data_IF_621344371641
#
_entry.id   IF_621344371641
#
_cell.length_a   1.000
_cell.length_b   1.000
_cell.length_c   1.000
_cell.angle_alpha   90.00
_cell.angle_beta   90.00
_cell.angle_gamma   90.00
#
_symmetry.space_group_name_H-M   'P 1'
#
loop_
_entity.id
_entity.type
_entity.pdbx_description
1 polymer ?
#
# COMPACT_ATOMS: atom_id res chain seq x y z
N UNK A 1 28.14 -22.86 0.51
CA UNK A 1 26.88 -21.80 0.34
C UNK A 1 25.99 -20.80 1.46
N UNK A 2 26.28 -19.72 1.76
CA UNK A 2 25.29 -19.25 2.68
C UNK A 2 23.85 -19.13 2.74
N UNK A 3 22.77 -19.04 3.40
CA UNK A 3 21.09 -19.30 3.50
C UNK A 3 21.26 -17.75 2.61
N UNK A 4 22.45 -16.61 2.45
CA UNK A 4 21.72 -15.35 1.99
C UNK A 4 21.64 -15.95 -0.08
N UNK A 5 22.63 -15.96 0.03
CA UNK A 5 23.39 -16.77 -1.44
C UNK A 5 22.47 -17.34 -1.86
N UNK A 6 21.77 -18.60 -1.48
CA UNK A 6 20.82 -19.26 -2.10
C UNK A 6 19.61 -18.15 -2.51
N UNK A 7 18.96 -17.53 -1.09
CA UNK A 7 17.94 -16.65 -0.64
C UNK A 7 17.89 -15.76 -2.64
N UNK A 8 19.13 -14.90 -2.63
CA UNK A 8 18.97 -14.07 -3.53
C UNK A 8 18.85 -15.13 -5.52
N UNK A 9 20.01 -16.37 -5.58
CA UNK A 9 19.39 -16.85 -6.54
C UNK A 9 18.52 -17.77 -6.91
N UNK A 10 17.44 -17.78 -6.01
CA UNK A 10 16.01 -18.52 -5.62
C UNK A 10 15.18 -17.28 -6.64
N UNK A 11 15.41 -15.80 -5.75
CA UNK A 11 14.94 -14.73 -6.70
C UNK A 11 15.44 -14.60 -8.28
N UNK A 12 16.31 -14.96 -8.29
CA UNK A 12 16.80 -14.52 -9.61
C UNK A 12 15.91 -15.63 -10.35
N UNK A 13 16.19 -16.94 -10.18
CA UNK A 13 15.57 -17.87 -11.17
C UNK A 13 13.83 -17.81 -11.01
N UNK A 14 13.15 -17.08 -9.94
CA UNK A 14 11.98 -17.07 -10.54
C UNK A 14 11.93 -15.81 -10.91
N UNK A 15 12.62 -14.56 -10.94
CA UNK A 15 12.47 -13.41 -12.11
C UNK A 15 12.75 -14.00 -13.28
N UNK A 16 13.39 -15.24 -13.76
CA UNK A 16 14.00 -15.56 -15.35
C UNK A 16 12.53 -16.38 -15.76
N UNK A 17 12.03 -17.01 -14.87
CA UNK A 17 10.69 -17.47 -14.86
C UNK A 17 9.78 -17.04 -15.66
N UNK A 18 9.31 -15.36 -14.39
CA UNK A 18 8.32 -14.35 -14.36
C UNK A 18 8.29 -14.45 -16.52
N UNK A 19 10.23 -14.00 -16.99
CA UNK A 19 10.07 -13.04 -18.00
C UNK A 19 9.82 -14.23 -18.99
N UNK A 20 10.00 -15.39 -18.89
CA UNK A 20 9.56 -16.94 -20.02
C UNK A 20 7.69 -16.83 -19.94
N UNK A 21 6.92 -16.74 -18.86
CA UNK A 21 5.67 -16.57 -18.71
C UNK A 21 5.13 -14.96 -19.56
N UNK A 22 5.94 -14.24 -19.24
CA UNK A 22 5.46 -13.09 -19.83
C UNK A 22 5.88 -12.75 -21.70
N UNK A 23 6.90 -13.87 -22.18
CA UNK A 23 6.64 -14.10 -23.46
C UNK A 23 5.48 -14.70 -23.71
N UNK A 24 5.44 -16.24 -23.24
CA UNK A 24 4.44 -16.46 -23.86
C UNK A 24 2.84 -16.66 -23.25
N UNK A 25 2.27 -15.16 -22.78
CA UNK A 25 1.43 -14.65 -22.18
C UNK A 25 -0.03 -14.73 -22.83
N UNK A 26 0.27 -14.93 -24.32
CA UNK A 26 -0.78 -15.00 -24.85
C UNK A 26 -1.23 -16.33 -25.77
N UNK A 27 0.03 -17.45 -25.22
CA UNK A 27 -0.50 -18.82 -25.64
C UNK A 27 -1.14 -19.72 -24.37
N UNK A 28 -0.59 -19.33 -23.13
CA UNK A 28 -0.84 -19.57 -21.64
C UNK A 28 -2.30 -19.12 -21.22
N UNK A 29 -3.38 -20.89 -21.28
CA UNK A 29 -4.71 -20.29 -20.76
C UNK A 29 -4.16 -20.03 -18.77
N UNK A 30 -4.95 -18.97 -18.59
CA UNK A 30 -5.20 -17.96 -16.99
C UNK A 30 -3.96 -17.58 -17.57
N UNK A 31 -3.17 -17.12 -18.34
CA UNK A 31 -1.86 -16.18 -17.76
C UNK A 31 -1.60 -15.02 -17.03
N UNK A 32 -2.93 -14.24 -16.64
CA UNK A 32 -2.58 -13.69 -15.65
C UNK A 32 -2.88 -14.16 -13.99
N UNK A 33 -3.00 -15.01 -13.71
CA UNK A 33 -3.16 -15.98 -12.62
C UNK A 33 -1.46 -16.61 -12.26
N UNK A 34 -1.04 -17.04 -13.50
CA UNK A 34 0.25 -17.37 -13.64
C UNK A 34 1.61 -16.79 -13.29
N UNK A 35 0.83 -14.93 -13.82
CA UNK A 35 2.42 -13.97 -13.36
C UNK A 35 1.66 -13.60 -11.61
N UNK A 36 0.46 -13.55 -11.35
CA UNK A 36 -0.12 -13.52 -10.21
C UNK A 36 1.02 -14.49 -9.28
N UNK A 37 0.93 -15.50 -9.17
CA UNK A 37 1.33 -16.75 -8.49
C UNK A 37 3.10 -16.76 -8.72
N UNK A 38 3.85 -16.11 -9.72
CA UNK A 38 4.83 -16.17 -9.55
C UNK A 38 5.74 -15.28 -9.31
N UNK A 39 4.47 -13.64 -9.47
CA UNK A 39 5.63 -12.76 -8.45
C UNK A 39 4.61 -12.71 -6.84
N UNK A 40 3.84 -12.96 -6.54
CA UNK A 40 3.47 -14.01 -5.02
C UNK A 40 5.08 -14.67 -4.65
N UNK A 41 4.95 -15.57 -5.34
CA UNK A 41 6.70 -16.20 -5.11
C UNK A 41 7.98 -15.40 -4.83
N UNK A 42 8.06 -14.77 -6.07
CA UNK A 42 8.94 -13.58 -5.77
C UNK A 42 9.10 -12.66 -4.63
N UNK A 43 7.71 -12.01 -4.49
CA UNK A 43 7.72 -11.38 -3.09
C UNK A 43 7.98 -12.05 -1.88
N UNK A 44 7.46 -13.62 -1.65
CA UNK A 44 7.75 -14.67 -0.54
C UNK A 44 9.68 -14.41 0.12
N UNK A 45 9.56 -14.81 -1.97
CA UNK A 45 11.12 -15.21 -1.22
C UNK A 45 12.13 -14.12 -1.06
N UNK A 46 11.83 -12.49 -1.44
CA UNK A 46 12.09 -11.37 -1.55
C UNK A 46 12.05 -11.11 0.29
N UNK A 47 10.94 -11.21 0.86
CA UNK A 47 10.89 -11.23 2.24
C UNK A 47 11.55 -11.83 3.34
N UNK A 48 11.76 -13.22 2.84
CA UNK A 48 12.62 -14.14 3.63
C UNK A 48 14.05 -13.38 3.20
N UNK A 49 14.65 -13.07 2.11
CA UNK A 49 16.02 -12.73 1.96
C UNK A 49 15.83 -11.57 2.85
N UNK A 50 15.50 -10.62 2.95
CA UNK A 50 15.23 -8.92 4.02
C UNK A 50 15.06 -9.55 5.06
N UNK A 51 14.51 -10.55 5.75
CA UNK A 51 14.81 -10.93 6.90
C UNK A 51 15.72 -11.29 7.51
N UNK A 52 16.64 -12.23 6.75
CA UNK A 52 17.97 -12.81 6.78
C UNK A 52 18.63 -11.30 6.84
N UNK A 53 18.49 -10.40 5.95
CA UNK A 53 19.65 -9.16 6.00
C UNK A 53 19.08 -8.04 7.25
N UNK A 54 18.45 -7.95 7.43
CA UNK A 54 17.30 -6.98 8.52
C UNK A 54 18.31 -6.87 9.61
N UNK A 55 19.40 -5.50 9.84
CA UNK A 55 19.95 -4.49 10.93
C UNK A 55 18.42 -4.26 11.75
N UNK A 56 18.87 -4.81 12.87
CA UNK A 56 17.87 -3.70 14.05
C UNK A 56 17.92 -2.38 14.00
N UNK A 57 17.25 -1.70 14.01
CA UNK A 57 17.02 -0.21 14.48
C UNK A 57 15.99 0.26 15.54
N UNK A 58 16.91 0.98 16.33
CA UNK A 58 15.63 1.26 17.55
C UNK A 58 14.74 2.42 17.44
N UNK A 59 14.66 3.50 16.25
CA UNK A 59 14.19 4.23 15.76
C UNK A 59 13.00 4.01 14.79
N UNK A 60 11.96 3.54 15.02
CA UNK A 60 10.51 3.49 14.11
C UNK A 60 9.87 4.57 13.73
N UNK A 61 9.48 4.68 12.58
CA UNK A 61 8.77 5.63 12.39
C UNK A 61 7.32 5.92 12.81
N UNK A 62 6.68 6.98 13.28
CA UNK A 62 5.50 6.98 13.65
C UNK A 62 4.47 6.88 12.55
N UNK A 63 4.35 7.26 11.18
CA UNK A 63 3.35 7.15 10.79
C UNK A 63 3.31 5.27 9.73
N UNK A 64 4.74 4.98 9.34
CA UNK A 64 4.46 3.12 8.85
C UNK A 64 4.61 2.22 9.84
N UNK A 65 5.55 2.72 11.00
CA UNK A 65 6.18 1.81 12.16
C UNK A 65 7.29 0.91 11.41
N UNK A 66 7.67 1.65 9.99
CA UNK A 66 9.23 1.19 9.63
C UNK A 66 10.54 1.48 10.62
N UNK A 67 10.97 0.48 10.57
CA UNK A 67 12.64 0.95 10.71
C UNK A 67 12.90 2.18 9.93
N UNK A 68 13.55 3.18 10.96
CA UNK A 68 14.22 4.38 10.18
C UNK A 68 15.79 3.93 10.94
N UNK A 69 16.63 3.66 9.57
CA UNK A 69 18.27 4.08 9.70
C UNK A 69 19.19 4.85 10.48
N UNK A 70 19.85 4.63 10.98
CA UNK A 70 21.05 6.08 11.06
C UNK A 70 21.08 6.63 9.16
N UNK A 71 20.88 6.28 8.50
CA UNK A 71 21.91 6.35 7.44
C UNK A 71 20.59 7.30 6.50
N UNK A 72 18.95 7.02 7.15
CA UNK A 72 17.75 7.67 6.67
C UNK A 72 17.61 8.96 6.73
N UNK A 73 17.33 9.91 5.89
CA UNK A 73 16.84 11.03 5.94
C UNK A 73 15.52 10.44 6.76
N UNK A 74 15.37 11.93 7.84
CA UNK A 74 14.41 11.27 8.98
C UNK A 74 14.28 12.74 9.44
N UNK A 75 13.01 13.29 10.14
CA UNK A 75 12.74 14.44 10.78
C UNK A 75 12.06 13.90 11.79
N UNK A 76 12.31 14.58 12.95
CA UNK A 76 12.02 14.23 14.71
C UNK A 76 11.49 15.77 15.33
N UNK A 77 9.79 15.91 15.81
CA UNK A 77 9.89 16.74 16.56
C UNK A 77 8.99 16.03 17.52
N UNK A 78 8.76 16.82 18.61
CA UNK A 78 8.16 15.99 19.59
C UNK A 78 8.13 14.39 20.35
N UNK A 79 7.34 13.59 20.13
CA UNK A 79 7.12 12.79 20.00
C UNK A 79 6.85 11.74 18.80
N UNK A 80 7.40 12.82 17.50
CA UNK A 80 7.08 11.93 15.95
C UNK A 80 8.72 11.67 15.71
N UNK A 81 8.72 10.49 15.10
CA UNK A 81 10.12 10.43 14.03
C UNK A 81 9.43 9.98 12.93
N UNK A 82 9.34 11.04 11.62
CA UNK A 82 8.67 10.69 10.55
C UNK A 82 10.09 10.33 9.02
N UNK A 83 9.75 8.88 8.56
CA UNK A 83 10.65 8.82 7.46
C UNK A 83 10.63 9.50 6.04
N UNK A 84 11.71 9.06 5.95
CA UNK A 84 11.50 10.05 4.37
C UNK A 84 10.32 9.84 3.27
N UNK A 85 9.95 8.48 3.30
CA UNK A 85 8.61 8.02 2.66
C UNK A 85 7.41 8.54 2.76
N UNK A 86 7.21 8.51 4.53
CA UNK A 86 6.35 9.49 4.90
C UNK A 86 6.05 10.77 4.77
N UNK A 87 7.56 10.97 5.06
CA UNK A 87 7.09 13.44 4.49
C UNK A 87 7.53 12.52 3.00
N UNK A 88 7.36 12.30 2.04
CA UNK A 88 7.21 12.36 0.76
C UNK A 88 5.82 12.68 0.28
N UNK A 89 4.73 11.43 1.14
CA UNK A 89 3.84 11.66 1.20
C UNK A 89 2.67 12.93 1.24
N UNK A 90 3.35 14.10 1.63
CA UNK A 90 2.96 15.32 1.41
C UNK A 90 3.41 16.00 -0.11
N UNK A 91 4.15 15.49 0.08
CA UNK A 91 4.53 16.22 -1.56
C UNK A 91 3.67 15.52 -2.77
N UNK A 92 3.52 14.23 -2.59
CA UNK A 92 2.81 13.56 -3.29
C UNK A 92 1.08 14.00 -3.55
N UNK A 93 0.56 14.08 -2.61
CA UNK A 93 -0.82 14.92 -1.94
C UNK A 93 -0.83 16.15 -3.01
N UNK A 94 -1.66 16.46 -3.71
CA UNK A 94 -1.91 18.04 -4.15
C UNK A 94 -3.20 18.13 -4.75
N UNK A 95 -3.76 19.80 -4.57
CA UNK A 95 -5.04 19.48 -5.79
C UNK A 95 -4.51 19.61 -6.61
N UNK A 96 -5.95 19.58 -7.16
CA UNK A 96 -6.38 19.15 -8.76
C UNK A 96 -5.56 20.38 -9.88
N UNK A 97 -5.39 21.71 -9.44
CA UNK A 97 -5.32 22.35 -10.35
C UNK A 97 -3.26 22.41 -10.26
N UNK A 98 -2.40 22.35 -9.23
CA UNK A 98 -1.19 21.45 -9.37
C UNK A 98 -1.03 20.34 -10.17
N UNK A 99 -1.95 19.73 -10.50
CA UNK A 99 -1.52 18.25 -11.04
C UNK A 99 -1.71 18.44 -12.35
N UNK A 100 -3.10 19.93 -12.89
CA UNK A 100 -3.28 20.32 -14.09
C UNK A 100 -2.01 20.91 -14.43
N UNK A 101 -1.56 21.67 -13.49
CA UNK A 101 0.23 22.66 -13.86
C UNK A 101 1.29 21.35 -14.62
N UNK A 102 1.63 20.44 -13.65
CA UNK A 102 2.54 19.87 -13.60
C UNK A 102 2.04 18.28 -15.14
N UNK A 103 1.38 18.57 -15.36
CA UNK A 103 1.02 17.66 -16.54
C UNK A 103 0.45 18.55 -17.93
N UNK A 104 0.42 20.19 -17.89
CA UNK A 104 -0.11 21.00 -19.03
C UNK A 104 -1.52 20.42 -19.28
N UNK A 105 -1.78 19.88 -18.27
CA UNK A 105 -3.42 19.49 -18.48
C UNK A 105 -4.90 20.84 -18.42
N UNK A 106 -5.44 20.87 -19.58
CA UNK A 106 -6.43 21.84 -19.39
C UNK A 106 -7.43 22.16 -17.70
N UNK A 107 -7.66 22.92 -17.17
CA UNK A 107 -7.98 23.68 -16.32
C UNK A 107 -9.10 22.87 -15.70
N UNK A 108 -9.59 22.27 -15.00
CA UNK A 108 -10.74 21.64 -14.19
C UNK A 108 -10.53 20.04 -15.23
N UNK A 109 -9.85 19.98 -15.67
CA UNK A 109 -10.34 18.66 -16.33
C UNK A 109 -10.09 17.70 -15.37
N UNK A 110 -8.86 17.25 -14.00
CA UNK A 110 -8.69 16.35 -12.76
C UNK A 110 -10.14 16.70 -12.48
N UNK A 111 -10.71 18.03 -11.67
CA UNK A 111 -11.88 18.03 -11.00
C UNK A 111 -13.10 17.22 -11.71
N UNK A 112 -12.99 17.52 -13.03
CA UNK A 112 -14.38 16.69 -14.15
C UNK A 112 -14.18 15.28 -13.41
N UNK A 113 -12.69 14.60 -13.51
CA UNK A 113 -12.73 13.45 -13.66
C UNK A 113 -12.81 13.06 -12.34
N UNK A 114 -12.72 13.79 -11.60
CA UNK A 114 -12.79 13.04 -9.69
C UNK A 114 -13.64 13.47 -9.54
N UNK A 115 -15.24 13.90 -10.16
CA UNK A 115 -16.47 13.19 -10.40
C UNK A 115 -17.02 12.59 -10.58
N UNK A 116 -16.70 12.12 -11.99
CA UNK A 116 -16.79 11.16 -12.93
C UNK A 116 -16.13 9.70 -12.54
N UNK A 117 -15.18 9.21 -13.66
CA UNK A 117 -14.51 8.32 -13.90
C UNK A 117 -13.65 8.14 -12.57
N UNK A 118 -13.25 8.88 -11.96
CA UNK A 118 -12.31 8.61 -10.64
C UNK A 118 -13.04 8.71 -9.15
N UNK A 119 -14.41 8.77 -9.47
CA UNK A 119 -15.21 9.02 -8.18
C UNK A 119 -15.19 7.45 -7.61
N UNK A 120 -14.73 6.24 -8.32
CA UNK A 120 -15.04 4.86 -7.82
C UNK A 120 -13.66 5.20 -6.47
N UNK A 121 -12.52 6.12 -6.25
CA UNK A 121 -11.69 5.76 -6.06
C UNK A 121 -11.53 6.47 -4.90
N UNK A 122 -12.57 7.29 -4.55
CA UNK A 122 -12.90 8.26 -3.54
C UNK A 122 -12.24 7.44 -2.01
N UNK A 123 -12.77 6.24 -1.74
CA UNK A 123 -12.50 5.03 -0.42
C UNK A 123 -11.16 4.79 -0.58
N UNK A 124 -10.35 5.18 -1.53
CA UNK A 124 -9.12 4.63 -1.63
C UNK A 124 -7.91 5.65 -1.09
N UNK A 125 -8.28 7.10 -0.47
CA UNK A 125 -7.76 8.07 -0.11
C UNK A 125 -6.71 8.46 -0.76
N UNK A 126 -6.64 8.15 -2.40
CA UNK A 126 -5.52 8.71 -3.58
C UNK A 126 -6.71 9.59 -4.38
N UNK A 127 -7.68 9.71 -3.55
CA UNK A 127 -8.45 11.06 -3.81
C UNK A 127 -9.88 11.06 -3.02
N UNK A 128 -9.53 12.23 -2.62
CA UNK A 128 -10.48 12.99 -1.90
C UNK A 128 -11.03 14.43 -1.96
N UNK A 129 -12.17 14.68 -1.43
CA UNK A 129 -12.90 16.35 -1.18
C UNK A 129 -11.88 16.58 0.39
N UNK A 130 -11.55 17.94 0.40
CA UNK A 130 -11.14 18.90 1.50
C UNK A 130 -11.32 19.61 1.02
N UNK A 131 -12.81 20.11 1.88
CA UNK A 131 -13.82 21.31 1.65
C UNK A 131 -14.18 21.33 0.47
N UNK A 132 -13.61 22.24 -0.03
CA UNK A 132 -14.53 22.97 -1.47
C UNK A 132 -13.39 22.34 -2.49
N UNK A 133 -12.20 21.33 -2.02
CA UNK A 133 -11.24 21.15 -3.33
C UNK A 133 -11.03 20.30 -3.29
N UNK A 134 -10.63 19.21 -4.27
CA UNK A 134 -10.61 17.75 -4.28
C UNK A 134 -8.81 17.48 -3.95
N UNK A 135 -8.60 16.74 -3.44
CA UNK A 135 -7.10 16.31 -3.17
C UNK A 135 -6.86 14.79 -3.94
N UNK A 136 -5.12 15.37 -4.61
CA UNK A 136 -5.26 14.09 -5.82
C UNK A 136 -3.92 13.31 -5.58
N UNK A 137 -3.80 12.35 -5.59
CA UNK A 137 -2.36 11.51 -5.17
C UNK A 137 -1.82 11.46 -6.40
N UNK A 138 -0.40 11.76 -6.42
CA UNK A 138 0.53 12.21 -7.77
C UNK A 138 0.67 10.39 -8.85
N UNK A 139 0.33 9.33 -7.92
CA UNK A 139 0.12 7.95 -8.87
C UNK A 139 -0.68 8.21 -9.85
N UNK A 140 -1.67 8.82 -9.33
CA UNK A 140 -2.90 8.81 -10.54
C UNK A 140 -2.34 9.80 -12.16
N UNK A 141 -0.74 9.77 -11.79
CA UNK A 141 -0.68 10.60 -13.18
C UNK A 141 0.07 9.36 -13.79
N UNK A 142 0.67 8.59 -13.62
CA UNK A 142 1.40 7.60 -14.00
C UNK A 142 0.34 6.27 -14.29
N UNK A 143 -0.94 6.34 -13.24
CA UNK A 143 -1.73 4.78 -13.31
C UNK A 143 -3.01 4.91 -14.11
N UNK A 144 -3.39 6.48 -14.33
CA UNK A 144 -4.73 6.89 -15.34
C UNK A 144 -4.14 7.34 -15.97
N UNK A 145 -3.51 8.77 -16.22
CA UNK A 145 -3.40 9.70 -16.97
C UNK A 145 -2.49 9.20 -18.51
N UNK A 146 -1.30 8.44 -17.79
CA UNK A 146 -0.32 7.92 -18.94
C UNK A 146 -0.86 6.85 -19.58
N UNK A 147 -1.50 6.25 -18.97
CA UNK A 147 -2.00 4.80 -19.09
C UNK A 147 -3.41 5.16 -20.09
N UNK A 148 -3.76 6.50 -20.44
CA UNK A 148 -4.51 6.62 -21.55
C UNK A 148 -6.22 7.06 -20.82
N UNK A 149 -6.34 7.44 -20.08
CA UNK A 149 -7.69 7.98 -19.16
C UNK A 149 -9.12 6.93 -19.09
N UNK A 150 -8.93 5.48 -18.77
CA UNK A 150 -9.77 4.51 -18.59
C UNK A 150 -10.29 3.94 -17.73
N UNK A 151 -11.26 3.81 -17.17
CA UNK A 151 -11.63 2.98 -15.87
C UNK A 151 -11.64 1.84 -15.63
N UNK A 152 -10.86 1.25 -17.21
CA UNK A 152 -10.69 -0.09 -17.30
C UNK A 152 -9.45 -0.80 -16.42
N UNK A 153 -8.65 0.67 -15.99
CA UNK A 153 -6.97 0.29 -15.15
C UNK A 153 -7.35 0.31 -14.01
N UNK A 154 -8.64 0.86 -13.41
CA UNK A 154 -8.47 0.59 -12.71
C UNK A 154 -9.48 -0.79 -11.55
N UNK A 155 -10.26 -1.11 -12.52
CA UNK A 155 -11.03 -2.59 -12.69
C UNK A 155 -9.66 -3.62 -12.18
N UNK A 156 -9.66 -4.81 -11.28
CA UNK A 156 -8.95 -6.06 -11.51
C UNK A 156 -9.85 -6.77 -12.68
N UNK A 157 -9.58 -6.43 -13.52
CA UNK A 157 -10.20 -7.05 -15.12
C UNK A 157 -10.03 -8.40 -14.93
N UNK A 158 -8.65 -9.22 -14.64
CA UNK A 158 -8.56 -10.37 -14.55
C UNK A 158 -9.33 -11.28 -13.56
N UNK A 159 -9.45 -10.25 -12.36
CA UNK A 159 -9.68 -11.08 -11.05
C UNK A 159 -11.38 -11.39 -11.23
N UNK A 160 -12.26 -9.87 -11.85
CA UNK A 160 -13.29 -9.67 -11.67
C UNK A 160 -13.74 -10.85 -12.89
N UNK A 161 -12.65 -11.26 -14.11
CA UNK A 161 -13.10 -12.27 -14.96
C UNK A 161 -13.21 -13.25 -14.40
N UNK A 162 -12.43 -13.92 -13.45
CA UNK A 162 -12.51 -15.38 -12.75
C UNK A 162 -13.61 -15.20 -11.93
N UNK A 163 -13.77 -14.24 -11.05
CA UNK A 163 -15.32 -14.30 -10.70
C UNK A 163 -16.22 -14.12 -11.67
N UNK A 164 -16.45 -13.58 -12.33
CA UNK A 164 -17.58 -14.22 -13.64
C UNK A 164 -17.56 -15.73 -14.02
N UNK A 165 -16.29 -15.84 -14.58
CA UNK A 165 -15.98 -17.19 -15.10
C UNK A 165 -16.63 -17.81 -13.89
N UNK A 166 -16.36 -18.25 -12.50
CA UNK A 166 -16.83 -19.03 -11.39
C UNK A 166 -18.56 -18.70 -11.71
N UNK A 167 -18.68 -17.62 -11.68
CA UNK A 167 -20.86 -17.52 -11.42
C UNK A 167 -21.05 -18.32 -12.43
N UNK A 168 -20.47 -18.21 -13.66
CA UNK A 168 -20.68 -18.87 -14.96
C UNK A 168 -21.33 -20.33 -14.92
N UNK A 169 -19.78 -21.11 -14.48
CA UNK A 169 -19.49 -22.33 -14.14
C UNK A 169 -20.36 -23.12 -13.02
N UNK A 170 -21.08 -22.25 -11.98
CA UNK A 170 -21.57 -22.28 -10.88
C UNK A 170 -23.32 -22.76 -11.47
N UNK A 171 -23.24 -21.31 -12.39
CA UNK A 171 -25.11 -21.18 -12.97
C UNK A 171 -25.68 -22.60 -14.20
N UNK A 172 -23.61 -23.47 -14.54
CA UNK A 172 -23.94 -24.12 -15.44
C UNK A 172 -24.11 -25.43 -14.39
N UNK A 173 -23.61 -25.72 -13.64
CA UNK A 173 -23.73 -26.72 -12.71
C UNK A 173 -25.08 -27.00 -12.17
N UNK A 174 -25.62 -25.74 -11.71
CA UNK A 174 -27.30 -25.67 -11.09
C UNK A 174 -27.91 -26.19 -12.63
N UNK A 175 -27.70 -25.93 -14.23
CA UNK A 175 -29.08 -25.97 -14.87
C UNK A 175 -28.59 -27.64 -14.80
N UNK A 176 -27.44 -28.46 -15.05
CA UNK A 176 -26.78 -29.62 -15.19
C UNK A 176 -27.78 -30.50 -14.06
N UNK A 177 -27.17 -29.89 -12.72
CA UNK A 177 -27.94 -30.42 -11.78
C UNK A 177 -29.69 -30.74 -11.32
N UNK A 178 -30.23 -29.13 -12.28
CA UNK A 178 -32.04 -29.52 -12.83
C UNK A 178 -32.44 -30.84 -13.44
N UNK A 179 -31.42 -30.86 -14.90
CA UNK A 179 -31.75 -31.72 -15.86
C UNK A 179 -31.24 -33.35 -15.93
N UNK A 180 -30.80 -33.45 -14.60
CA UNK A 180 -29.39 -34.73 -14.47
C UNK A 180 -30.20 -35.69 -14.79
N UNK A 181 -31.05 -36.16 -14.17
CA UNK A 181 -31.52 -37.59 -14.67
C UNK A 181 -32.37 -37.38 -16.51
N UNK A 182 -32.84 -36.47 -16.84
CA UNK A 182 -33.03 -36.51 -18.45
C UNK A 182 -32.04 -36.35 -19.70
N UNK A 183 -30.55 -36.54 -18.94
CA UNK A 183 -29.41 -36.27 -19.37
C UNK A 183 -28.71 -37.37 -19.50
N UNK A 184 -28.32 -38.22 -20.55
CA UNK A 184 -27.11 -39.04 -20.89
C UNK A 184 -25.57 -38.19 -20.66
N UNK A 185 -24.74 -38.90 -19.42
CA UNK A 185 -23.49 -38.43 -19.22
C UNK A 185 -23.41 -37.14 -18.35
N UNK A 186 -24.85 -36.46 -17.25
CA UNK A 186 -24.76 -35.38 -16.52
C UNK A 186 -24.06 -35.97 -15.59
N UNK A 187 -23.70 -36.75 -14.90
CA UNK A 187 -22.61 -37.09 -13.77
C UNK A 187 -21.35 -37.51 -14.37
N UNK A 188 -21.19 -36.97 -15.46
CA UNK A 188 -19.26 -36.90 -15.77
C UNK A 188 -19.39 -35.14 -16.06
N UNK A 189 -20.35 -34.95 -17.11
CA UNK A 189 -19.91 -33.08 -16.66
C UNK A 189 -20.06 -32.77 -15.35
N UNK A 190 -21.24 -32.54 -14.46
CA UNK A 190 -21.30 -32.23 -12.75
C UNK A 190 -19.75 -32.65 -12.19
N UNK A 191 -18.96 -34.15 -12.54
CA UNK A 191 -17.52 -33.76 -12.11
C UNK A 191 -17.06 -33.11 -12.55
N UNK A 192 -16.60 -32.49 -13.62
CA UNK A 192 -15.90 -31.79 -14.10
C UNK A 192 -15.99 -30.56 -14.08
N UNK A 193 -17.39 -30.03 -13.53
CA UNK A 193 -17.74 -28.78 -13.74
C UNK A 193 -17.37 -28.34 -12.05
N UNK A 194 -17.54 -29.54 -11.04
CA UNK A 194 -17.33 -29.22 -9.80
C UNK A 194 -15.98 -29.08 -9.32
N UNK A 195 -14.74 -30.13 -10.41
CA UNK A 195 -13.45 -29.94 -10.38
C UNK A 195 -12.66 -28.74 -10.67
N UNK A 196 -13.43 -28.01 -11.55
CA UNK A 196 -13.20 -26.18 -12.00
C UNK A 196 -13.98 -25.36 -11.20
N UNK A 197 -14.72 -25.34 -10.87
CA UNK A 197 -15.23 -24.66 -9.63
C UNK A 197 -14.28 -24.63 -8.34
N UNK A 198 -14.27 -25.63 -8.11
CA UNK A 198 -13.33 -25.67 -6.83
C UNK A 198 -11.51 -25.18 -7.33
N UNK A 199 -11.02 -25.72 -8.66
CA UNK A 199 -10.21 -25.11 -8.42
C UNK A 199 -10.01 -23.53 -8.86
N UNK A 200 -10.97 -22.78 -9.33
CA UNK A 200 -11.53 -21.62 -9.36
C UNK A 200 -11.54 -20.63 -7.93
N UNK A 201 -12.39 -21.27 -6.83
CA UNK A 201 -12.26 -21.18 -5.96
C UNK A 201 -11.00 -21.04 -5.21
N UNK A 202 -10.53 -22.03 -4.94
CA UNK A 202 -9.29 -22.42 -4.63
C UNK A 202 -7.86 -20.97 -4.88
N UNK A 203 -8.10 -20.43 -6.56
CA UNK A 203 -7.30 -19.79 -6.86
C UNK A 203 -7.85 -18.26 -5.93
N UNK A 204 -9.31 -17.66 -6.64
CA UNK A 204 -9.71 -16.62 -6.28
C UNK A 204 -9.42 -16.66 -4.23
N UNK A 205 -9.38 -18.12 -3.24
CA UNK A 205 -9.30 -17.54 -2.19
C UNK A 205 -7.70 -17.32 -2.21
N UNK A 206 -6.64 -18.17 -2.74
CA UNK A 206 -6.00 -17.42 -2.33
C UNK A 206 -5.10 -16.11 -2.69
N UNK A 207 -5.78 -15.70 -3.51
CA UNK A 207 -5.72 -14.15 -4.36
C UNK A 207 -6.32 -13.07 -3.37
N UNK A 208 -7.58 -13.59 -2.65
CA UNK A 208 -8.35 -12.37 -2.17
C UNK A 208 -8.24 -12.79 -0.55
N UNK A 209 -7.67 -13.94 -0.30
CA UNK A 209 -7.20 -14.78 1.48
C UNK A 209 -5.98 -13.26 2.02
N UNK A 210 -4.99 -13.20 0.69
CA UNK A 210 -4.20 -12.79 1.62
C UNK A 210 -3.13 -13.03 1.47
N UNK A 211 -3.23 -14.58 1.30
CA UNK A 211 -2.00 -15.92 1.75
C UNK A 211 0.04 -15.62 1.38
N UNK A 212 -0.51 -14.19 0.23
CA UNK A 212 1.00 -13.98 -0.37
C UNK A 212 1.10 -12.61 0.36
N UNK A 213 2.59 -12.15 0.94
CA UNK A 213 2.94 -10.57 0.95
C UNK A 213 3.24 -9.91 -0.08
N UNK A 214 2.23 -8.49 0.32
CA UNK A 214 2.31 -7.63 -0.98
C UNK A 214 3.32 -7.01 -0.24
N UNK A 215 4.04 -5.65 -1.02
CA UNK A 215 4.80 -4.78 -0.49
C UNK A 215 4.36 -3.16 -0.76
N UNK A 216 4.03 -2.66 0.22
CA UNK A 216 3.37 -1.34 -0.05
C UNK A 216 4.33 -0.47 -0.54
N UNK A 217 4.14 0.34 -1.96
CA UNK A 217 4.29 1.01 -2.76
C UNK A 217 5.07 2.15 -2.04
N UNK A 218 4.06 2.63 -1.15
CA UNK A 218 4.36 3.83 -0.43
C UNK A 218 5.41 4.09 0.61
N UNK A 219 5.55 2.90 1.65
CA UNK A 219 6.81 2.77 2.64
C UNK A 219 7.64 1.24 2.41
N UNK A 220 7.73 0.61 1.46
CA UNK A 220 8.38 -0.14 0.86
C UNK A 220 8.12 -1.69 1.96
N UNK A 221 7.07 -1.28 3.17
CA UNK A 221 6.95 -2.41 3.93
C UNK A 221 6.00 -3.41 3.46
N UNK A 222 6.14 -4.64 4.28
CA UNK A 222 5.30 -5.74 4.19
C UNK A 222 3.87 -5.36 4.18
N UNK A 223 2.73 -5.74 3.45
CA UNK A 223 1.76 -5.64 4.48
C UNK A 223 1.50 -7.25 4.76
N UNK A 224 0.95 -7.58 5.86
CA UNK A 224 0.99 -8.12 6.29
C UNK A 224 -0.80 -8.70 6.99
N UNK A 225 -1.59 -8.08 6.61
CA UNK A 225 -2.99 -7.69 6.74
C UNK A 225 -3.72 -9.12 5.68
N UNK A 226 -4.56 -9.57 6.22
CA UNK A 226 -5.74 -10.63 5.83
C UNK A 226 -6.35 -9.91 4.50
N UNK A 227 -6.23 -10.25 3.07
CA UNK A 227 -6.90 -9.62 1.89
C UNK A 227 -6.21 -9.07 1.07
N UNK A 228 -6.98 -8.48 0.14
CA UNK A 228 -6.42 -8.08 -0.63
C UNK A 228 -5.87 -6.19 -0.67
N UNK A 229 -4.71 -5.69 -0.50
CA UNK A 229 -4.87 -4.34 -0.27
C UNK A 229 -5.24 -3.52 -1.24
N UNK A 230 -5.31 -2.28 -1.47
CA UNK A 230 -5.77 -1.12 -2.33
C UNK A 230 -4.46 -1.75 -3.44
N UNK A 231 -5.12 -2.41 -4.37
CA UNK A 231 -4.29 -2.48 -5.84
C UNK A 231 -4.86 -1.81 -7.02
N UNK A 232 -3.84 -1.06 -7.32
CA UNK A 232 -4.54 -0.21 -8.70
C UNK A 232 -3.29 -0.43 -9.63
N UNK A 233 -3.81 -1.56 -10.26
CA UNK A 233 -2.57 -2.26 -11.65
C UNK A 233 -1.59 -2.81 -10.62
N UNK A 234 -0.18 -1.82 -10.73
CA UNK A 234 1.04 -2.20 -10.18
C UNK A 234 1.26 -1.74 -8.26
N UNK A 235 0.13 -1.00 -8.06
CA UNK A 235 0.47 0.32 -7.05
C UNK A 235 -0.16 -0.69 -6.17
N UNK A 236 0.40 -0.73 -4.34
CA UNK A 236 -0.22 -1.33 -3.78
C UNK A 236 -0.22 -0.64 -2.12
N UNK A 237 -0.84 -0.42 -1.59
CA UNK A 237 -1.14 0.44 -0.30
C UNK A 237 -1.69 0.22 0.80
N UNK A 238 -0.94 -0.09 2.13
CA UNK A 238 -1.16 -0.33 3.17
C UNK A 238 -2.08 0.73 4.17
N UNK A 239 -2.74 -0.12 5.13
CA UNK A 239 -3.40 0.99 5.72
C UNK A 239 -3.19 1.82 6.27
N UNK A 240 -1.68 1.57 6.59
CA UNK A 240 -1.23 2.99 7.20
C UNK A 240 -0.45 4.11 6.61
N UNK A 241 -0.01 3.48 5.35
CA UNK A 241 -0.25 4.77 4.25
C UNK A 241 -0.90 5.45 3.49
N UNK A 242 -1.73 4.56 3.39
CA UNK A 242 -3.71 5.25 3.48
C UNK A 242 -3.99 6.27 4.88
N UNK A 243 -3.80 5.82 5.56
CA UNK A 243 -3.78 6.90 7.00
C UNK A 243 -2.62 8.02 6.91
N UNK A 244 -1.71 7.59 6.45
CA UNK A 244 -0.79 9.05 6.80
C UNK A 244 -0.78 9.61 5.24
N UNK A 245 -1.63 9.23 4.14
CA UNK A 245 -2.26 10.35 2.99
C UNK A 245 -3.84 10.73 3.35
N UNK A 246 -4.00 10.26 4.07
CA UNK A 246 -5.81 11.32 5.05
C UNK A 246 -5.12 11.87 6.05
N UNK A 247 -3.85 12.02 6.46
CA UNK A 247 -3.27 12.87 7.49
C UNK A 247 -2.65 14.13 6.58
N UNK A 248 -2.52 14.28 5.05
CA UNK A 248 -2.30 15.14 4.59
C UNK A 248 -3.67 16.16 4.72
N UNK A 249 -4.11 17.10 4.74
CA UNK A 249 -4.80 18.18 4.65
C UNK A 249 -4.45 19.45 4.74
N UNK A 250 -5.81 20.49 4.14
CA UNK A 250 -5.69 21.69 3.80
C UNK A 250 -5.79 22.58 4.67
N UNK A 251 -5.43 23.72 5.20
CA UNK A 251 -4.99 24.46 6.19
C UNK A 251 -6.72 24.72 6.56
N UNK A 252 -8.14 24.72 6.05
CA UNK A 252 -9.40 25.53 6.23
C UNK A 252 -9.66 24.21 6.75
N UNK A 253 -9.26 22.85 6.39
CA UNK A 253 -9.84 21.76 6.92
C UNK A 253 -9.52 21.12 8.10
N UNK A 254 -8.22 21.72 8.72
CA UNK A 254 -7.42 21.70 9.65
C UNK A 254 -8.05 22.37 10.75
N UNK A 255 -8.22 23.80 10.59
CA UNK A 255 -8.87 24.49 11.15
C UNK A 255 -10.53 24.20 11.84
N UNK A 256 -10.77 23.28 10.28
CA UNK A 256 -12.05 22.68 11.61
C UNK A 256 -12.43 21.78 11.78
N UNK A 257 -11.89 20.87 11.60
CA UNK A 257 -11.42 19.60 12.58
C UNK A 257 -10.84 19.85 13.75
N UNK A 258 -10.00 20.60 14.02
CA UNK A 258 -9.33 21.07 15.49
C UNK A 258 -10.01 22.36 15.88
N UNK A 259 -11.32 22.87 15.60
CA UNK A 259 -11.48 23.70 16.21
C UNK A 259 -11.16 24.97 16.55
N UNK A 260 -9.72 25.08 15.46
CA UNK A 260 -8.98 26.52 15.52
C UNK A 260 -9.83 27.81 14.70
N UNK A 261 -9.41 29.02 14.97
CA UNK A 261 -10.17 29.91 14.38
C UNK A 261 -9.71 30.47 12.83
N UNK A 262 -11.17 30.57 12.04
CA UNK A 262 -10.58 30.41 10.62
C UNK A 262 -9.71 31.45 10.06
N UNK A 263 -8.90 31.22 9.15
CA UNK A 263 -7.75 32.05 8.43
C UNK A 263 -6.70 31.73 9.56
N UNK A 264 -6.73 31.14 11.13
CA UNK A 264 -5.63 31.67 11.90
C UNK A 264 -3.95 30.78 11.26
N UNK A 265 -4.46 29.71 10.81
CA UNK A 265 -3.12 28.74 10.10
C UNK A 265 -2.43 29.50 9.02
N UNK A 266 -2.97 30.41 8.47
CA UNK A 266 -2.38 31.21 7.24
C UNK A 266 -2.06 32.38 7.83
N UNK A 267 -2.79 33.08 9.02
CA UNK A 267 -2.11 34.07 9.23
C UNK A 267 -0.88 33.94 9.98
N UNK A 268 -0.28 32.69 10.60
CA UNK A 268 0.71 31.94 11.19
C UNK A 268 1.63 31.69 10.19
N UNK A 269 1.32 30.96 9.02
CA UNK A 269 2.37 31.19 7.96
C UNK A 269 2.59 32.58 7.60
N UNK A 270 2.11 33.15 7.21
CA UNK A 270 2.68 35.08 6.88
C UNK A 270 3.51 35.41 7.59
N UNK A 271 3.48 35.25 9.00
CA UNK A 271 4.43 35.57 10.62
C UNK A 271 5.27 34.83 10.79
N UNK A 272 5.18 33.55 9.31
CA UNK A 272 6.58 32.61 9.92
C UNK A 272 6.59 31.77 11.14
N UNK A 273 5.81 31.23 11.94
CA UNK A 273 5.30 30.92 12.88
C UNK A 273 5.26 29.53 12.67
N UNK A 274 5.35 28.69 11.32
CA UNK A 274 5.76 28.09 10.84
C UNK A 274 6.79 27.39 10.12
N UNK A 275 7.66 28.58 9.71
CA UNK A 275 8.77 28.28 9.06
C UNK A 275 9.21 26.79 8.76
N UNK A 276 9.69 26.46 10.51
CA UNK A 276 10.48 25.73 10.61
C UNK A 276 9.51 23.79 9.82
N UNK A 277 8.45 23.75 9.96
CA UNK A 277 7.72 22.61 8.88
C UNK A 277 7.73 22.92 7.88
N UNK A 278 7.88 24.23 7.26
CA UNK A 278 7.77 24.24 5.71
C UNK A 278 9.48 23.44 5.64
N UNK A 279 10.63 23.71 5.86
CA UNK A 279 11.86 23.13 5.61
C UNK A 279 11.73 21.61 5.98
N UNK A 280 10.81 21.14 7.03
CA UNK A 280 10.99 19.72 7.33
C UNK A 280 9.97 19.11 6.13
N UNK A 281 9.65 19.68 5.68
CA UNK A 281 8.50 19.10 4.13
C UNK A 281 6.82 18.57 4.50
N UNK A 282 6.83 19.08 5.82
CA UNK A 282 5.80 18.62 6.68
C UNK A 282 4.64 19.98 6.42
N UNK A 283 4.74 21.01 6.05
CA UNK A 283 3.94 22.40 5.18
C UNK A 283 4.65 22.80 3.60
N UNK A 284 3.50 22.62 3.13
CA UNK A 284 3.79 23.40 1.72
C UNK A 284 2.59 23.86 0.78
N UNK A 285 3.03 24.78 -0.20
CA UNK A 285 1.95 25.17 -0.74
C UNK A 285 1.46 24.02 -2.39
N UNK A 286 0.39 24.10 -2.37
CA UNK A 286 -0.25 23.67 -3.71
C UNK A 286 -1.49 24.27 -4.06
N UNK A 287 -0.70 24.88 -5.38
CA UNK A 287 -1.62 25.98 -6.10
C UNK A 287 -1.63 27.28 -5.49
N UNK A 288 -3.31 27.80 -4.81
CA UNK A 288 -3.64 28.49 -3.74
C UNK A 288 -3.41 28.03 -2.45
N UNK A 289 -3.44 27.10 -2.40
CA UNK A 289 -3.93 26.37 -0.97
C UNK A 289 -2.61 25.67 -0.63
N UNK A 290 -2.81 25.71 1.09
CA UNK A 290 -1.64 25.58 2.27
C UNK A 290 -2.21 24.21 2.69
N UNK A 291 -1.22 23.43 2.22
CA UNK A 291 -1.30 21.41 2.49
C UNK A 291 -0.28 21.56 3.85
N UNK A 292 -0.84 20.65 5.16
CA UNK A 292 -0.09 20.06 6.02
C UNK A 292 -0.27 18.92 6.70
N UNK A 293 0.32 18.54 6.99
CA UNK A 293 0.53 16.86 8.11
C UNK A 293 0.12 17.10 9.09
N UNK A 294 -1.28 16.82 9.46
CA UNK A 294 -1.97 16.68 10.71
C UNK A 294 -1.01 16.96 11.82
N UNK A 295 0.13 16.15 12.03
CA UNK A 295 1.36 16.41 13.04
C UNK A 295 1.64 17.81 13.57
N UNK A 296 1.56 18.29 12.46
CA UNK A 296 2.21 19.90 12.87
C UNK A 296 1.28 20.62 13.77
N UNK A 297 0.02 20.24 13.35
CA UNK A 297 -1.44 20.95 13.97
C UNK A 297 -1.06 20.25 15.50
N UNK A 298 -1.09 18.76 15.89
CA UNK A 298 -0.79 18.60 17.14
C UNK A 298 0.69 18.87 17.65
N UNK A 299 1.27 19.06 17.22
CA UNK A 299 3.00 19.44 18.10
C UNK A 299 2.53 21.45 18.06
N UNK A 300 2.21 21.65 17.14
CA UNK A 300 2.33 23.80 17.40
C UNK A 300 1.06 23.90 17.88
N UNK A 301 0.28 23.89 18.23
CA UNK A 301 -1.11 24.03 18.43
C UNK A 301 -1.68 23.57 19.83
N UNK A 302 -1.33 22.28 19.84
CA UNK A 302 -1.79 21.37 21.14
C UNK A 302 -0.55 20.49 21.19
N UNK A 303 -0.02 21.46 22.61
CA UNK A 303 1.42 20.93 23.13
C UNK A 303 0.91 19.48 24.09
N UNK A 304 1.68 18.55 23.58
CA UNK A 304 1.83 16.93 23.41
C UNK A 304 2.01 17.10 25.13
N UNK A 305 1.32 16.68 26.10
CA UNK A 305 1.64 16.33 27.40
C UNK A 305 2.77 15.12 27.28
N UNK A 306 4.17 15.75 27.67
CA UNK A 306 4.73 14.56 27.71
C UNK A 306 4.84 13.65 28.10
N UNK A 307 4.67 12.58 27.77
CA UNK A 307 4.64 11.15 28.18
C UNK A 307 5.80 10.78 28.07
N UNK A 308 6.22 10.74 29.45
CA UNK A 308 7.47 9.87 30.33
C UNK A 308 7.62 8.79 29.38
N UNK A 309 9.00 8.19 28.95
CA UNK A 309 8.82 7.24 28.19
C UNK A 309 8.42 5.60 29.28
N UNK A 310 7.40 5.11 29.05
CA UNK A 310 7.49 4.09 29.74
C UNK A 310 8.29 2.91 28.95
N UNK A 311 9.61 3.18 30.37
CA UNK A 311 10.87 2.11 30.35
C UNK A 311 9.84 0.97 30.56
N UNK A 312 9.55 0.07 29.95
CA UNK A 312 8.69 -1.18 30.00
C UNK A 312 10.15 -2.23 30.27
N UNK A 313 10.45 -2.04 31.64
CA UNK A 313 11.34 -3.40 31.80
C UNK A 313 11.89 -4.59 31.18
N UNK A 314 12.61 -4.67 30.16
CA UNK A 314 12.60 -6.12 29.74
C UNK A 314 12.55 -7.48 30.44
N UNK A 315 11.03 -8.10 30.62
CA UNK A 315 11.31 -9.19 31.51
C UNK A 315 12.73 -10.20 31.49
N UNK A 316 13.24 -10.51 32.99
CA UNK A 316 14.64 -10.92 33.04
C UNK A 316 14.75 -12.28 32.76
N UNK A 317 13.56 -13.08 32.42
CA UNK A 317 13.31 -14.45 31.43
C UNK A 317 13.71 -13.93 30.17
N UNK A 318 13.54 -13.06 29.33
CA UNK A 318 13.67 -13.07 28.07
C UNK A 318 15.09 -12.41 28.15
N UNK A 319 15.53 -12.03 29.10
CA UNK A 319 17.49 -11.18 28.88
C UNK A 319 18.02 -12.51 29.47
N UNK A 320 17.52 -13.70 29.92
CA UNK A 320 18.24 -14.70 30.67
C UNK A 320 18.14 -16.00 29.06
N UNK A 321 16.81 -15.48 28.43
CA UNK A 321 16.86 -16.58 27.46
C UNK A 321 17.66 -16.18 26.31
N UNK A 322 17.63 -14.98 25.99
CA UNK A 322 18.82 -14.30 24.88
C UNK A 322 20.58 -14.56 25.27
N UNK A 323 20.59 -14.21 26.67
CA UNK A 323 21.58 -14.56 26.80
C UNK A 323 22.45 -15.76 26.61
N UNK A 324 21.25 -16.96 26.76
CA UNK A 324 21.67 -18.25 27.03
C UNK A 324 22.28 -18.49 25.23
N UNK A 325 20.98 -18.17 24.43
CA UNK A 325 21.37 -18.51 23.03
C UNK A 325 21.93 -17.99 22.80
N UNK A 326 22.67 -16.93 22.91
CA UNK A 326 24.35 -16.05 22.62
C UNK A 326 25.22 -17.26 22.88
N UNK A 327 25.64 -17.17 24.24
CA UNK A 327 26.32 -18.29 24.91
C UNK A 327 26.68 -19.78 23.93
N UNK A 328 25.56 -20.12 23.31
CA UNK A 328 25.43 -21.76 22.75
C UNK A 328 26.00 -21.41 21.24
N UNK A 329 25.61 -20.28 21.08
CA UNK A 329 26.51 -19.81 19.35
C UNK A 329 27.74 -19.50 19.60
N UNK A 330 28.14 -19.23 20.76
CA UNK A 330 29.19 -18.90 20.50
C UNK A 330 30.03 -20.03 20.90
N UNK A 331 30.11 -20.90 22.02
CA UNK A 331 30.81 -22.14 22.09
C UNK A 331 30.71 -23.12 20.82
N UNK A 332 29.26 -23.12 19.86
CA UNK A 332 29.38 -23.60 18.52
C UNK A 332 30.28 -23.23 17.47
N UNK A 333 30.75 -21.68 18.04
CA UNK A 333 31.87 -21.11 17.28
C UNK A 333 32.80 -21.67 17.57
N UNK A 334 33.39 -22.52 18.67
CA UNK A 334 34.60 -22.51 19.56
C UNK A 334 35.01 -24.18 19.49
N UNK A 335 34.15 -24.57 18.84
CA UNK A 335 34.08 -26.33 18.62
C UNK A 335 34.45 -26.33 16.90
#
# INVERSE_FOLDING_TARGET
MSLIDNSQQKIFMLSKKKEEILALKHELPDAPYHIFSINAMIRDAELRYEKLKTSYSPLKCTQCLGPIKESDHSVTFGHHNICYRCLKTISQVMNTKEMEERRSMKVGTVKTDCNNILHSLKDTSLIRKSGKCWLVHEVLLELFYDAGRSKNYFELTWIEEMEKHLQLLQTQHRIISDIKDSLVGATWQMFSLDAQIRDYENRLSIIKGGTHPFRCSQCNGWIKEPGLPILLRHFTLCKRCKHTIEQVITTSEAETRHALTPGQIRKDIHRDQLGRYMEMGLLRQSGSIWLLHESVIQHHYFKEKKTTPVVTDIPQSLLDRSAAVFQRNQEERKS
#
